data_IF_299649124192
#
_entry.id   IF_299649124192
#
_cell.length_a   1.000
_cell.length_b   1.000
_cell.length_c   1.000
_cell.angle_alpha   90.00
_cell.angle_beta   90.00
_cell.angle_gamma   90.00
#
_symmetry.space_group_name_H-M   'P 1'
#
loop_
_entity.id
_entity.type
_entity.pdbx_description
1 polymer ?
#
# COMPACT_ATOMS: atom_id res chain seq x y z
N UNK A 1 -18.23 -20.44 -6.59
CA UNK A 1 -17.01 -19.41 -6.99
C UNK A 1 -16.07 -19.11 -5.85
N UNK A 2 -15.18 -19.23 -5.28
CA UNK A 2 -14.61 -18.61 -4.01
C UNK A 2 -13.61 -17.54 -4.83
N UNK A 3 -13.20 -16.34 -4.46
CA UNK A 3 -12.40 -15.68 -4.04
C UNK A 3 -11.62 -14.75 -4.96
N UNK A 4 -12.34 -13.79 -5.49
CA UNK A 4 -11.79 -12.57 -5.73
C UNK A 4 -11.65 -11.95 -5.06
N UNK A 5 -10.41 -11.85 -3.88
CA UNK A 5 -9.92 -10.94 -2.86
C UNK A 5 -10.08 -10.00 -3.29
N UNK A 6 -10.70 -9.13 -2.49
CA UNK A 6 -11.22 -7.41 -2.53
C UNK A 6 -9.86 -6.49 -2.82
N UNK A 7 -9.04 -6.60 -3.27
CA UNK A 7 -7.47 -5.43 -3.38
C UNK A 7 -8.21 -4.05 -3.26
N UNK A 8 -9.39 -4.12 -4.09
CA UNK A 8 -9.94 -2.80 -4.15
C UNK A 8 -10.49 -1.75 -2.58
N UNK A 9 -10.76 -3.28 -1.40
CA UNK A 9 -11.73 -2.80 -0.19
C UNK A 9 -9.94 -2.77 0.62
N UNK A 10 -9.18 -2.82 0.81
CA UNK A 10 -8.13 -2.91 1.48
C UNK A 10 -7.09 -1.63 1.31
N UNK A 11 -7.43 -0.99 -0.11
CA UNK A 11 -6.64 0.14 -0.43
C UNK A 11 -7.82 0.97 -0.09
N UNK A 12 -8.92 1.09 -0.37
CA UNK A 12 -9.20 2.35 0.28
C UNK A 12 -9.79 2.73 1.92
N UNK A 13 -8.96 1.99 2.72
CA UNK A 13 -9.25 2.00 4.68
C UNK A 13 -7.57 2.14 4.46
N UNK A 14 -6.70 2.68 3.90
CA UNK A 14 -4.84 2.65 4.32
C UNK A 14 -5.21 3.70 5.44
N UNK A 15 -5.62 3.06 6.80
CA UNK A 15 -5.49 4.76 8.07
C UNK A 15 -3.59 4.30 8.22
N UNK A 16 -3.54 5.16 8.76
CA UNK A 16 -2.18 5.22 9.90
C UNK A 16 -2.35 4.27 10.98
N UNK A 17 -3.38 3.99 11.79
CA UNK A 17 -3.64 3.21 12.68
C UNK A 17 -3.72 1.80 12.37
N UNK A 18 -3.87 1.71 10.63
CA UNK A 18 -3.80 0.24 10.47
C UNK A 18 -2.70 -0.20 9.93
N UNK A 19 -2.04 1.26 9.43
CA UNK A 19 -0.83 0.76 8.94
C UNK A 19 0.37 0.16 10.61
N UNK A 20 0.43 1.11 11.44
CA UNK A 20 1.22 0.98 12.41
C UNK A 20 0.68 -0.67 13.27
N UNK A 21 -0.46 -1.51 12.86
CA UNK A 21 -0.87 -2.67 13.08
C UNK A 21 0.26 -3.95 12.47
N UNK A 22 0.74 -3.19 11.64
CA UNK A 22 1.01 -4.39 10.69
C UNK A 22 2.72 -4.47 10.46
N UNK A 23 2.72 -5.80 10.24
CA UNK A 23 4.16 -6.48 10.44
C UNK A 23 5.18 -5.46 9.50
N UNK A 24 6.52 -5.48 9.72
CA UNK A 24 7.53 -4.93 8.37
C UNK A 24 7.28 -5.99 7.53
N UNK A 25 7.30 -7.05 7.42
CA UNK A 25 7.06 -8.07 6.34
C UNK A 25 6.13 -7.05 5.69
N UNK A 26 5.08 -7.39 6.37
CA UNK A 26 3.57 -6.58 5.29
C UNK A 26 3.44 -4.81 5.13
N UNK A 27 4.52 -4.48 5.28
CA UNK A 27 4.67 -3.28 5.14
C UNK A 27 5.38 -3.21 3.67
N UNK A 28 6.31 -3.94 3.79
CA UNK A 28 7.04 -4.08 2.52
C UNK A 28 5.95 -4.43 1.16
N UNK A 29 5.99 -5.91 1.53
CA UNK A 29 4.70 -6.35 0.51
C UNK A 29 3.60 -5.15 -0.12
N UNK A 30 2.63 -4.66 0.92
CA UNK A 30 1.90 -3.41 0.36
C UNK A 30 2.80 -2.47 0.03
N UNK A 31 3.90 -2.17 0.61
CA UNK A 31 4.68 -0.96 -0.69
C UNK A 31 4.83 -1.44 -1.77
N UNK A 32 5.21 -2.72 -1.87
CA UNK A 32 5.38 -3.16 -3.07
C UNK A 32 4.11 -3.34 -4.32
N UNK A 33 3.48 -3.85 -3.68
CA UNK A 33 1.75 -3.88 -4.43
C UNK A 33 1.76 -2.75 -4.71
N UNK A 34 1.08 -1.65 -3.95
CA UNK A 34 1.19 -0.43 -4.44
C UNK A 34 1.74 0.35 -5.37
N UNK A 35 3.01 0.21 -5.63
CA UNK A 35 4.28 0.17 -6.52
C UNK A 35 3.62 -0.40 -7.93
N UNK A 36 3.37 -1.57 -8.08
CA UNK A 36 2.80 -2.29 -9.07
C UNK A 36 1.52 -1.44 -9.47
N UNK A 37 0.51 -1.41 -8.70
CA UNK A 37 -0.99 -0.87 -8.82
C UNK A 37 -0.41 0.12 -9.36
N UNK A 38 0.86 0.89 -8.82
CA UNK A 38 1.09 2.54 -9.61
C UNK A 38 0.78 2.45 -10.98
N UNK A 39 1.99 1.56 -11.24
CA UNK A 39 2.48 1.53 -12.55
C UNK A 39 1.70 0.45 -13.75
N UNK A 40 0.71 0.16 -13.14
CA UNK A 40 -0.21 -0.45 -13.77
C UNK A 40 -1.78 0.24 -13.77
N UNK A 41 -1.58 1.04 -13.14
CA UNK A 41 -2.85 1.81 -13.34
C UNK A 41 -3.00 2.83 -14.41
N UNK A 42 -4.43 3.05 -15.32
CA UNK A 42 -4.86 2.50 -16.20
C UNK A 42 -5.57 4.03 -16.19
N UNK A 43 -5.96 4.73 -15.01
CA UNK A 43 -6.66 5.67 -14.98
C UNK A 43 -5.97 7.33 -13.71
N UNK A 44 -5.92 8.32 -14.09
CA UNK A 44 -5.54 9.18 -13.25
C UNK A 44 -6.09 8.93 -11.67
N UNK A 45 -6.78 8.59 -11.49
CA UNK A 45 -7.63 8.68 -10.31
C UNK A 45 -6.39 7.49 -9.40
N UNK A 46 -6.81 6.12 -10.07
CA UNK A 46 -5.92 4.53 -9.58
C UNK A 46 -4.93 4.70 -9.69
N UNK A 47 -4.17 5.65 -10.11
CA UNK A 47 -2.41 6.47 -10.05
C UNK A 47 -2.27 7.15 -8.76
N UNK A 48 -3.20 7.96 -8.49
CA UNK A 48 -3.78 8.72 -7.51
C UNK A 48 -3.76 8.46 -6.33
N UNK A 49 -4.48 7.10 -6.21
CA UNK A 49 -4.40 6.44 -4.80
C UNK A 49 -3.56 5.61 -4.48
N UNK A 50 -2.97 4.71 -5.71
CA UNK A 50 -1.74 4.34 -5.65
C UNK A 50 -0.45 5.05 -4.89
N UNK A 51 -0.35 6.42 -5.77
CA UNK A 51 0.50 7.33 -5.21
C UNK A 51 0.71 7.88 -3.32
N UNK A 52 -0.77 7.79 -3.30
CA UNK A 52 -0.69 7.97 -1.89
C UNK A 52 -0.76 7.15 -0.80
N UNK A 53 -1.10 5.54 -1.40
CA UNK A 53 -0.68 4.47 -0.66
C UNK A 53 0.68 4.09 -0.17
N UNK A 54 1.14 4.89 -1.54
CA UNK A 54 2.97 4.28 -1.47
C UNK A 54 3.84 5.24 -0.44
N UNK A 55 3.46 6.53 -1.08
CA UNK A 55 3.67 7.95 0.01
C UNK A 55 3.01 7.27 1.90
N UNK A 56 2.13 7.17 2.32
CA UNK A 56 1.77 6.62 3.35
C UNK A 56 2.58 5.52 4.29
N UNK A 57 2.87 4.61 3.29
CA UNK A 57 3.60 2.87 3.62
C UNK A 57 4.83 3.38 3.93
N UNK A 58 5.33 4.51 2.98
CA UNK A 58 7.17 4.74 2.77
C UNK A 58 6.98 5.35 4.24
N UNK A 59 6.02 6.57 4.05
CA UNK A 59 6.43 7.20 5.86
C UNK A 59 6.50 6.26 7.11
N UNK A 60 6.05 5.16 6.92
CA UNK A 60 5.73 4.44 8.19
C UNK A 60 6.88 3.40 7.94
N UNK A 61 7.23 2.92 7.05
CA UNK A 61 8.45 2.34 6.98
C UNK A 61 10.04 3.23 7.46
N UNK A 62 9.70 4.20 6.98
CA UNK A 62 11.03 4.93 7.75
C UNK A 62 11.05 5.51 8.73
N UNK A 63 9.61 6.11 9.56
CA UNK A 63 9.47 6.04 10.91
C UNK A 63 9.95 4.33 11.33
N UNK A 64 9.82 3.73 11.27
CA UNK A 64 10.35 2.70 12.17
C UNK A 64 11.90 2.08 11.94
N UNK A 65 12.97 3.30 10.64
CA UNK A 65 13.78 2.69 10.44
C UNK A 65 14.10 1.36 9.58
N UNK A 66 13.03 1.28 8.86
CA UNK A 66 13.43 -0.09 7.53
C UNK A 66 13.27 0.39 5.99
N UNK A 67 14.94 0.31 5.77
CA UNK A 67 15.25 0.45 4.50
C UNK A 67 14.35 0.36 3.67
N UNK A 68 13.65 0.90 2.70
CA UNK A 68 13.04 0.85 1.49
C UNK A 68 14.04 0.58 0.33
N UNK A 69 14.50 -0.80 0.45
CA UNK A 69 15.24 -1.71 -0.58
C UNK A 69 14.61 -1.99 -1.79
#
# INVERSE_FOLDING_TARGET
MPGRGNIKEETMKLTRENLTKKTDAQLRDLFAQALRCQTEAPRRSAFNDASYAVRMIGSELARRGIALR
#
